data_IF_127195981415
#
_entry.id   IF_127195981415
#
_cell.length_a   1.000
_cell.length_b   1.000
_cell.length_c   1.000
_cell.angle_alpha   90.00
_cell.angle_beta   90.00
_cell.angle_gamma   90.00
#
_symmetry.space_group_name_H-M   'P 1'
#
loop_
_entity.id
_entity.type
_entity.pdbx_description
1 polymer ?
#
# COMPACT_ATOMS: atom_id res chain seq x y z
N UNK A 1 26.16 -5.06 -15.96
CA UNK A 1 24.77 -4.84 -15.40
C UNK A 1 25.62 -4.28 -14.06
N UNK A 2 25.33 -2.77 -13.76
CA UNK A 2 25.50 -2.43 -12.24
C UNK A 2 25.29 -2.88 -11.22
N UNK A 3 25.80 -3.06 -10.32
CA UNK A 3 25.06 -3.36 -8.77
C UNK A 3 24.06 -2.53 -8.35
N UNK A 4 23.84 -1.27 -9.10
CA UNK A 4 22.50 -0.17 -8.48
C UNK A 4 21.31 -0.80 -9.69
N UNK A 5 21.66 -1.33 -10.74
CA UNK A 5 20.84 -1.53 -11.89
C UNK A 5 19.98 -2.88 -11.33
N UNK A 6 20.71 -3.64 -10.76
CA UNK A 6 20.31 -5.08 -10.28
C UNK A 6 19.41 -5.29 -9.02
N UNK A 7 19.82 -4.10 -8.28
CA UNK A 7 18.88 -3.67 -7.37
C UNK A 7 17.74 -2.84 -7.34
N UNK A 8 17.70 -1.91 -8.31
CA UNK A 8 16.41 -1.27 -9.03
C UNK A 8 15.83 -2.44 -9.27
N UNK A 9 16.40 -3.32 -10.16
CA UNK A 9 15.30 -4.21 -11.17
C UNK A 9 14.70 -5.24 -10.17
N UNK A 10 15.39 -5.75 -8.87
CA UNK A 10 14.58 -6.41 -8.09
C UNK A 10 13.93 -5.81 -7.08
N UNK A 11 13.99 -4.67 -6.94
CA UNK A 11 12.89 -3.67 -6.47
C UNK A 11 11.75 -3.16 -7.23
N UNK A 12 12.04 -3.26 -8.24
CA UNK A 12 10.52 -3.40 -9.27
C UNK A 12 9.73 -4.21 -9.65
N UNK A 13 10.28 -5.44 -9.68
CA UNK A 13 9.96 -6.62 -9.80
C UNK A 13 9.11 -7.21 -8.52
N UNK A 14 9.70 -7.01 -7.16
CA UNK A 14 9.04 -7.50 -5.98
C UNK A 14 8.33 -6.64 -6.06
N UNK A 15 7.94 -5.07 -6.22
CA UNK A 15 6.86 -4.31 -5.68
C UNK A 15 5.41 -4.80 -6.60
N UNK A 16 5.98 -5.42 -7.70
CA UNK A 16 5.23 -5.68 -8.53
C UNK A 16 4.29 -7.55 -7.94
N UNK A 17 5.65 -7.99 -7.63
CA UNK A 17 4.46 -8.97 -7.21
C UNK A 17 4.09 -8.75 -5.94
N UNK A 18 3.88 -7.49 -4.81
CA UNK A 18 3.11 -7.08 -3.88
C UNK A 18 2.03 -6.34 -3.94
N UNK A 19 1.96 -5.84 -5.40
CA UNK A 19 0.78 -5.28 -6.32
C UNK A 19 -0.19 -6.47 -6.58
N UNK A 20 0.67 -7.21 -7.04
CA UNK A 20 -0.61 -8.43 -7.27
C UNK A 20 -0.93 -9.21 -5.86
N UNK A 21 -0.37 -9.75 -4.91
CA UNK A 21 -0.83 -9.88 -3.50
C UNK A 21 -1.84 -8.79 -3.04
N UNK A 22 -1.86 -7.46 -3.27
CA UNK A 22 -2.28 -6.44 -3.11
C UNK A 22 -3.94 -6.76 -4.04
N UNK A 23 -3.61 -6.98 -5.18
CA UNK A 23 -4.99 -6.52 -5.82
C UNK A 23 -5.74 -8.06 -5.77
N UNK A 24 -5.34 -9.14 -5.85
CA UNK A 24 -5.67 -10.71 -5.71
C UNK A 24 -6.45 -10.42 -4.16
N UNK A 25 -5.48 -11.27 -3.25
CA UNK A 25 -5.65 -11.80 -1.94
C UNK A 25 -6.06 -10.46 -1.29
N UNK A 26 -5.59 -9.62 -1.33
CA UNK A 26 -6.05 -8.42 -0.52
C UNK A 26 -7.62 -7.63 -0.64
N UNK A 27 -7.35 -7.65 -2.26
CA UNK A 27 -8.70 -6.94 -3.00
C UNK A 27 -10.05 -8.13 -2.43
N UNK A 28 -9.88 -8.91 -2.48
CA UNK A 28 -10.85 -10.36 -1.91
C UNK A 28 -10.95 -10.06 -0.29
N UNK A 29 -9.95 -9.92 0.29
CA UNK A 29 -10.19 -8.95 1.85
C UNK A 29 -11.03 -7.85 1.74
N UNK A 30 -10.77 -7.24 1.36
CA UNK A 30 -11.52 -5.42 0.59
C UNK A 30 -12.81 -5.38 0.60
N UNK A 31 -12.86 -6.32 -0.48
CA UNK A 31 -14.27 -7.03 -0.57
C UNK A 31 -15.72 -7.47 0.22
N UNK A 32 -15.07 -8.24 1.73
CA UNK A 32 -16.16 -8.91 2.19
C UNK A 32 -16.15 -7.67 3.50
N UNK A 33 -15.26 -7.00 3.56
CA UNK A 33 -15.05 -6.18 4.55
C UNK A 33 -15.15 -4.38 4.51
N UNK A 34 -14.71 -3.96 3.51
CA UNK A 34 -15.11 -2.50 3.76
C UNK A 34 -15.51 -2.12 2.08
N UNK A 35 -15.20 -2.56 1.23
CA UNK A 35 -15.47 -2.26 -0.49
C UNK A 35 -16.78 -1.44 -0.65
N UNK A 36 -17.79 -1.64 -0.39
CA UNK A 36 -19.41 -1.51 -0.42
C UNK A 36 -19.52 -0.27 0.19
N UNK A 37 -19.05 -0.09 1.09
CA UNK A 37 -19.44 1.16 2.36
C UNK A 37 -18.47 2.46 1.76
N UNK A 38 -17.27 2.09 1.49
CA UNK A 38 -15.97 2.59 0.49
C UNK A 38 -16.74 3.64 -0.75
N UNK A 39 -16.95 2.68 -1.71
CA UNK A 39 -17.26 2.79 -2.67
C UNK A 39 -18.74 3.63 -3.07
N UNK A 40 -19.83 3.54 -1.99
CA UNK A 40 -20.84 4.16 -2.31
C UNK A 40 -21.35 5.75 -2.50
N UNK A 41 -20.07 6.70 -1.77
CA UNK A 41 -19.73 8.09 -2.00
C UNK A 41 -19.03 8.26 -3.23
N UNK A 42 -18.69 7.13 -3.74
CA UNK A 42 -17.91 7.60 -5.07
C UNK A 42 -19.19 7.22 -6.36
N UNK A 43 -19.78 6.98 -6.10
CA UNK A 43 -21.17 6.47 -7.30
C UNK A 43 -22.16 7.71 -6.73
N UNK A 44 -21.90 8.21 -5.85
CA UNK A 44 -23.12 9.39 -5.17
C UNK A 44 -22.23 10.91 -5.73
N UNK A 45 -21.52 11.31 -5.82
CA UNK A 45 -20.91 12.06 -6.01
C UNK A 45 -19.57 12.06 -6.83
N UNK A 46 -20.09 11.74 -8.57
CA UNK A 46 -19.17 11.12 -9.19
C UNK A 46 -17.83 12.18 -9.53
N UNK A 47 -18.36 13.90 -9.92
CA UNK A 47 -17.60 14.80 -9.48
C UNK A 47 -16.82 15.22 -9.09
N UNK A 48 -16.82 15.03 -7.91
CA UNK A 48 -16.12 15.32 -6.85
C UNK A 48 -14.92 14.27 -6.16
N UNK A 49 -15.03 12.89 -7.21
CA UNK A 49 -13.56 12.08 -7.21
C UNK A 49 -13.41 12.30 -8.68
N UNK A 50 -13.65 12.36 -9.70
CA UNK A 50 -13.32 12.91 -10.99
C UNK A 50 -12.67 11.13 -11.67
N UNK A 51 -13.47 10.17 -11.29
CA UNK A 51 -12.97 9.16 -11.91
C UNK A 51 -14.25 8.54 -12.96
N UNK A 52 -13.24 8.37 -13.96
CA UNK A 52 -13.59 7.70 -15.60
C UNK A 52 -13.28 6.32 -15.34
N UNK A 53 -13.34 5.47 -16.11
CA UNK A 53 -13.00 4.45 -16.41
C UNK A 53 -11.15 4.47 -17.37
N UNK A 54 -11.49 5.96 -17.87
CA UNK A 54 -9.78 5.73 -18.27
C UNK A 54 -8.99 5.77 -17.32
N UNK A 55 -9.51 5.92 -16.14
CA UNK A 55 -8.05 6.42 -15.04
C UNK A 55 -7.68 5.27 -14.49
N UNK A 56 -8.16 4.06 -14.79
CA UNK A 56 -7.72 2.78 -14.74
C UNK A 56 -6.15 2.57 -14.73
N UNK A 57 -5.51 2.98 -15.73
CA UNK A 57 -4.32 2.71 -15.62
C UNK A 57 -3.34 3.09 -14.35
N UNK A 58 -3.97 4.49 -14.81
CA UNK A 58 -3.43 6.01 -13.60
C UNK A 58 -3.35 5.40 -11.91
N UNK A 59 -4.32 4.70 -11.70
CA UNK A 59 -4.50 3.75 -10.40
C UNK A 59 -4.04 3.02 -10.11
N UNK A 60 -3.49 1.81 -11.31
CA UNK A 60 -3.12 1.08 -11.33
C UNK A 60 -1.09 1.26 -11.13
N UNK A 61 -0.38 2.58 -11.89
CA UNK A 61 0.39 2.98 -12.02
C UNK A 61 0.53 3.92 -10.25
N UNK A 62 -0.18 4.71 -9.62
CA UNK A 62 0.04 5.17 -8.55
C UNK A 62 -0.08 4.22 -7.25
N UNK A 63 -1.03 3.37 -7.10
CA UNK A 63 -0.71 2.05 -6.54
C UNK A 63 0.23 1.23 -6.53
N UNK A 64 1.29 1.31 -7.46
CA UNK A 64 2.11 1.07 -7.60
C UNK A 64 3.47 1.69 -7.61
N UNK A 65 3.31 2.84 -7.85
CA UNK A 65 4.32 3.57 -6.94
C UNK A 65 4.14 4.24 -5.69
N UNK A 66 2.99 3.89 -4.59
CA UNK A 66 2.91 4.00 -3.60
C UNK A 66 3.69 2.73 -2.81
N UNK A 67 3.64 1.47 -3.51
CA UNK A 67 4.17 0.60 -3.22
C UNK A 67 5.20 0.43 -3.05
N UNK A 68 5.88 0.54 -4.17
CA UNK A 68 7.28 0.97 -4.51
C UNK A 68 8.17 1.84 -3.44
N UNK A 69 7.47 3.25 -3.13
CA UNK A 69 7.94 4.22 -2.17
C UNK A 69 8.20 3.03 -0.66
N UNK A 70 6.85 2.74 -0.02
CA UNK A 70 6.60 1.64 0.72
C UNK A 70 7.96 0.89 1.44
N UNK A 71 7.80 -0.30 -0.14
CA UNK A 71 9.15 -1.07 -0.10
C UNK A 71 10.24 -0.14 -0.08
N UNK A 72 10.83 1.05 -0.98
CA UNK A 72 12.12 1.50 -0.61
C UNK A 72 12.10 1.84 0.92
N UNK A 73 11.27 2.39 1.21
CA UNK A 73 11.58 2.97 2.81
C UNK A 73 12.06 1.74 4.19
N UNK A 74 11.36 0.52 3.73
CA UNK A 74 11.62 -0.66 4.02
C UNK A 74 13.01 -1.05 3.83
N UNK A 75 13.57 -1.24 2.66
CA UNK A 75 14.36 -1.65 1.93
C UNK A 75 15.49 -1.04 2.74
N UNK A 76 15.43 0.61 2.99
CA UNK A 76 16.71 1.63 3.75
C UNK A 76 16.35 1.33 5.53
N UNK A 77 15.09 1.05 5.71
CA UNK A 77 15.33 1.01 7.26
C UNK A 77 15.16 -0.52 8.13
N UNK A 78 15.12 -1.36 7.66
CA UNK A 78 15.32 -2.48 8.05
C UNK A 78 15.97 -3.52 8.54
N UNK A 79 17.46 -2.37 8.46
CA UNK A 79 18.52 -2.95 9.32
C UNK A 79 18.84 -2.03 10.43
N UNK A 80 18.34 -0.52 10.92
CA UNK A 80 18.14 -0.27 12.16
C UNK A 80 16.97 -1.00 12.86
N UNK A 81 16.35 -1.30 12.21
CA UNK A 81 15.17 -2.34 13.22
C UNK A 81 15.34 -3.56 13.69
N UNK A 82 14.72 -3.60 15.10
CA UNK A 82 15.13 -4.69 15.76
C UNK A 82 13.92 -5.97 15.30
N UNK A 83 14.10 -7.35 15.50
CA UNK A 83 13.12 -8.31 15.52
C UNK A 83 13.22 -9.19 14.30
N UNK A 84 12.14 -9.94 14.01
CA UNK A 84 12.14 -10.79 13.07
C UNK A 84 12.00 -10.41 12.18
N UNK A 85 12.02 -10.31 10.42
CA UNK A 85 11.92 -9.57 9.45
C UNK A 85 10.33 -9.35 9.27
N UNK A 86 9.27 -10.20 9.89
CA UNK A 86 8.02 -9.68 9.66
C UNK A 86 7.75 -8.72 10.70
N UNK A 87 8.34 -8.67 11.44
CA UNK A 87 8.59 -7.60 12.92
C UNK A 87 8.87 -6.03 12.59
N UNK A 88 10.04 -6.09 11.59
CA UNK A 88 10.87 -4.86 11.00
C UNK A 88 10.07 -4.70 10.19
N UNK A 89 9.32 -5.28 9.11
CA UNK A 89 8.53 -4.68 7.62
C UNK A 89 7.09 -4.29 8.72
N UNK A 90 6.27 -4.57 9.79
CA UNK A 90 5.18 -4.41 10.35
C UNK A 90 5.15 -2.99 10.98
N UNK A 91 6.74 -2.53 11.30
CA UNK A 91 7.09 -1.42 11.82
C UNK A 91 7.32 -0.35 11.29
N UNK A 92 7.31 -0.56 9.86
CA UNK A 92 7.62 0.13 8.28
C UNK A 92 6.18 0.92 8.07
N UNK A 93 5.47 -0.57 7.99
CA UNK A 93 4.21 -0.41 7.19
C UNK A 93 3.22 0.42 7.89
N UNK A 94 3.15 0.27 9.12
CA UNK A 94 2.52 1.02 10.34
C UNK A 94 3.12 2.65 10.56
N UNK A 95 4.28 2.39 10.35
CA UNK A 95 4.04 4.11 10.02
C UNK A 95 3.89 5.10 8.54
N UNK A 96 4.14 3.93 7.59
CA UNK A 96 3.63 4.47 6.35
C UNK A 96 1.88 4.27 6.45
N UNK A 97 1.26 3.62 7.13
CA UNK A 97 0.04 3.78 7.38
C UNK A 97 -0.39 4.73 8.26
N UNK A 98 0.28 5.10 8.98
CA UNK A 98 -0.26 6.41 10.12
C UNK A 98 -0.19 7.46 9.05
N UNK A 99 0.74 7.80 8.55
CA UNK A 99 1.32 9.11 7.27
C UNK A 99 -0.31 8.88 6.44
N UNK A 100 -0.60 7.74 5.75
CA UNK A 100 -1.66 7.72 5.09
C UNK A 100 -2.96 7.62 5.48
N UNK A 101 -3.05 7.47 6.47
CA UNK A 101 -4.31 7.96 7.85
C UNK A 101 -4.49 9.49 8.02
N UNK A 102 -3.63 10.16 8.37
CA UNK A 102 -3.00 11.23 8.50
C UNK A 102 -3.37 11.91 7.26
N UNK A 103 -3.03 11.71 6.34
CA UNK A 103 -3.41 12.06 5.21
C UNK A 103 -5.27 12.19 4.79
N UNK A 104 -5.63 11.20 5.18
CA UNK A 104 -6.68 10.93 4.72
C UNK A 104 -7.61 11.91 6.02
N UNK A 105 -7.16 11.69 7.09
CA UNK A 105 -8.12 13.01 7.93
C UNK A 105 -7.58 14.05 7.29
N UNK A 106 -6.89 14.92 6.76
CA UNK A 106 -6.81 15.43 6.68
C UNK A 106 -8.15 16.42 4.92
N UNK A 107 -8.07 15.33 4.48
CA UNK A 107 -9.19 15.45 3.17
C UNK A 107 -10.07 15.02 3.94
N UNK A 108 -10.41 14.36 5.03
CA UNK A 108 -12.07 14.47 5.72
C UNK A 108 -12.67 15.57 5.97
N UNK A 109 -11.45 16.46 6.88
CA UNK A 109 -11.72 17.80 6.82
C UNK A 109 -12.32 19.32 5.82
N UNK A 110 -12.00 18.37 4.95
CA UNK A 110 -12.09 19.54 3.81
C UNK A 110 -13.47 19.20 2.77
N UNK A 111 -14.09 17.95 3.33
CA UNK A 111 -15.35 18.09 2.55
C UNK A 111 -16.67 17.66 2.80
N UNK A 112 -17.67 17.21 2.85
CA UNK A 112 -18.64 17.53 3.30
C UNK A 112 -19.18 16.26 3.78
N UNK A 113 -19.94 16.08 4.33
CA UNK A 113 -20.14 15.09 5.73
C UNK A 113 -20.53 13.57 4.20
N UNK A 114 -21.25 13.69 3.68
CA UNK A 114 -21.21 12.59 2.21
C UNK A 114 -20.32 11.91 1.87
N UNK A 115 -19.28 12.59 1.90
CA UNK A 115 -18.11 12.76 1.17
C UNK A 115 -16.96 11.93 2.31
N UNK A 116 -17.00 12.13 3.44
CA UNK A 116 -16.18 12.36 4.58
C UNK A 116 -16.38 10.33 4.98
N UNK A 117 -17.10 9.96 4.53
CA UNK A 117 -17.32 8.34 4.86
C UNK A 117 -16.66 7.54 4.04
N UNK A 118 -16.23 8.48 2.81
CA UNK A 118 -15.10 7.67 1.82
C UNK A 118 -13.83 7.34 2.55
N UNK A 119 -13.56 8.63 3.15
CA UNK A 119 -11.60 8.64 3.75
C UNK A 119 -11.82 8.00 5.56
N UNK A 120 -13.02 8.34 5.53
CA UNK A 120 -13.29 6.75 6.68
C UNK A 120 -13.10 5.29 6.76
N UNK A 121 -13.54 4.96 5.68
CA UNK A 121 -13.35 3.40 5.46
C UNK A 121 -11.79 3.03 4.49
N UNK A 122 -11.63 4.84 3.77
CA UNK A 122 -9.89 4.51 3.07
C UNK A 122 -9.10 4.00 4.46
N UNK A 123 -9.03 4.90 5.78
CA UNK A 123 -8.27 4.94 6.63
C UNK A 123 -8.67 3.57 7.44
N UNK A 124 -9.47 2.82 7.44
CA UNK A 124 -9.59 1.24 7.52
C UNK A 124 -9.08 0.01 6.47
N UNK A 125 -9.39 0.35 6.09
CA UNK A 125 -8.28 0.28 4.39
C UNK A 125 -6.93 0.14 4.11
N UNK A 126 -6.50 1.11 5.16
CA UNK A 126 -4.66 1.66 4.84
C UNK A 126 -4.96 0.58 6.05
N UNK A 127 -5.35 0.78 6.95
CA UNK A 127 -5.28 -0.08 8.11
C UNK A 127 -5.28 -1.55 7.95
N UNK A 128 -5.90 -2.40 6.88
CA UNK A 128 -6.01 -3.39 6.65
C UNK A 128 -5.15 -3.88 5.57
N UNK A 129 -5.10 -3.00 5.02
CA UNK A 129 -3.78 -3.37 3.61
C UNK A 129 -2.46 -3.43 3.75
N UNK A 130 -1.89 -2.27 5.18
CA UNK A 130 -0.67 -2.44 5.37
C UNK A 130 -0.03 -3.30 6.60
N UNK A 131 -1.14 -3.42 7.12
CA UNK A 131 -0.64 -5.17 7.81
C UNK A 131 -0.68 -6.21 7.02
N UNK A 132 -1.82 -6.32 6.26
CA UNK A 132 -1.46 -7.85 5.35
C UNK A 132 0.03 -7.63 4.32
N UNK A 133 0.29 -6.71 3.93
CA UNK A 133 1.42 -6.67 2.89
C UNK A 133 2.34 -6.41 3.56
N UNK A 134 2.08 -5.44 4.96
CA UNK A 134 3.44 -5.50 5.71
C UNK A 134 4.00 -6.92 6.19
N UNK A 135 2.63 -7.97 6.34
CA UNK A 135 3.42 -9.34 6.72
C UNK A 135 3.89 -10.25 5.64
N UNK A 136 3.21 -9.88 4.77
CA UNK A 136 3.83 -10.69 3.39
C UNK A 136 4.81 -9.93 2.91
N UNK A 137 5.40 -8.90 2.73
CA UNK A 137 6.28 -8.11 2.62
C UNK A 137 7.38 -8.90 3.94
N UNK A 138 7.43 -9.04 5.30
CA UNK A 138 8.40 -9.80 5.80
C UNK A 138 8.25 -11.18 5.40
N UNK A 139 7.83 -11.90 5.37
CA UNK A 139 7.57 -13.38 4.70
C UNK A 139 8.44 -13.48 3.28
N UNK A 140 8.48 -12.08 2.42
CA UNK A 140 8.78 -12.51 1.19
C UNK A 140 10.10 -11.95 0.88
N UNK A 141 10.19 -10.67 1.28
CA UNK A 141 12.03 -10.27 1.24
C UNK A 141 12.94 -10.68 1.42
N UNK A 142 12.91 -11.84 2.25
CA UNK A 142 13.93 -12.56 2.49
C UNK A 142 14.68 -13.59 0.88
N UNK A 143 13.33 -13.64 0.31
CA UNK A 143 13.48 -14.38 -0.59
C UNK A 143 13.97 -13.85 -1.91
N UNK A 144 13.70 -12.68 -2.03
CA UNK A 144 14.01 -11.83 -3.47
C UNK A 144 15.19 -11.40 -2.54
N UNK A 145 15.78 -10.35 -1.47
CA UNK A 145 17.04 -9.93 -1.22
C UNK A 145 17.89 -10.70 -0.40
N UNK A 146 17.90 -12.16 -0.61
CA UNK A 146 18.58 -13.16 0.35
C UNK A 146 20.29 -12.79 -0.25
N UNK A 147 21.24 -12.19 0.50
CA UNK A 147 22.51 -11.57 0.82
C UNK A 147 23.32 -13.04 0.38
N UNK A 148 23.82 -13.27 -0.62
CA UNK A 148 24.56 -14.25 -0.90
C UNK A 148 25.97 -14.40 0.36
N UNK A 149 25.13 -14.95 1.70
CA UNK A 149 26.49 -15.27 2.39
C UNK A 149 27.76 -15.37 1.67
N UNK A 150 28.62 -14.90 1.86
CA UNK A 150 29.90 -14.91 1.80
C UNK A 150 30.28 -16.02 2.95
#
# INVERSE_FOLDING_TARGET
MSPQLILLLKLLAYTLVLNVLRYYPGGWLEMYTIMEPMHQPMAMHPDAFGFTSSDLPASYFYNFMLWLAVVLIFHIAKDALTGKMIIRSLKVFALCCLFFCSLAAVYMNHFNQDIRRFFMYSMLDAVLLFSFLGAINGLLYPLFFKSRTT
#
